data_IF_427949901578
#
_entry.id   IF_427949901578
#
_cell.length_a   1.000
_cell.length_b   1.000
_cell.length_c   1.000
_cell.angle_alpha   90.00
_cell.angle_beta   90.00
_cell.angle_gamma   90.00
#
_symmetry.space_group_name_H-M   'P 1'
#
loop_
_entity.id
_entity.type
_entity.pdbx_description
1 polymer ?
#
# COMPACT_ATOMS: atom_id res chain seq x y z
N UNK A 1 22.61 -53.51 44.07
CA UNK A 1 22.07 -53.85 42.74
C UNK A 1 19.96 -53.48 42.47
N UNK A 2 20.19 -52.60 42.11
CA UNK A 2 18.61 -52.53 41.70
C UNK A 2 18.82 -50.76 40.97
N UNK A 3 18.53 -51.57 39.40
CA UNK A 3 17.09 -50.64 38.13
C UNK A 3 17.68 -49.24 38.41
N UNK A 4 18.04 -48.74 37.06
CA UNK A 4 17.96 -48.32 35.87
C UNK A 4 16.66 -47.28 35.75
N UNK A 5 17.41 -46.51 34.51
CA UNK A 5 16.69 -45.48 33.65
C UNK A 5 15.00 -45.18 33.76
N UNK A 6 15.45 -43.80 33.57
CA UNK A 6 13.51 -43.11 32.94
C UNK A 6 13.37 -41.98 33.62
N UNK A 7 14.12 -40.71 33.23
CA UNK A 7 13.90 -39.41 32.77
C UNK A 7 14.32 -38.27 31.91
N UNK A 8 14.92 -39.41 30.53
CA UNK A 8 15.18 -38.61 29.75
C UNK A 8 14.26 -37.64 28.32
N UNK A 9 12.87 -38.29 29.44
CA UNK A 9 11.72 -38.52 28.07
C UNK A 9 10.80 -37.22 28.49
N UNK A 10 10.89 -36.25 28.65
CA UNK A 10 10.31 -35.99 29.07
C UNK A 10 10.59 -34.12 28.40
N UNK A 11 11.34 -34.07 27.57
CA UNK A 11 11.83 -33.15 26.60
C UNK A 11 10.87 -32.54 25.43
N UNK A 12 9.92 -33.02 25.02
CA UNK A 12 8.92 -33.41 24.15
C UNK A 12 7.38 -32.38 24.63
N UNK A 13 7.16 -31.00 24.07
CA UNK A 13 5.73 -30.72 23.81
C UNK A 13 5.01 -29.59 24.59
N UNK A 14 5.84 -28.99 25.72
CA UNK A 14 5.74 -27.76 25.61
C UNK A 14 6.04 -26.50 24.58
N UNK A 15 4.82 -26.94 23.61
CA UNK A 15 3.88 -25.74 22.99
C UNK A 15 4.67 -24.64 23.15
N UNK A 16 5.67 -24.22 22.06
CA UNK A 16 6.18 -22.64 22.43
C UNK A 16 4.96 -22.31 21.06
N UNK A 17 3.74 -21.86 21.87
CA UNK A 17 2.63 -20.59 21.26
C UNK A 17 3.27 -19.77 20.47
N UNK A 18 3.74 -20.03 19.15
CA UNK A 18 4.12 -19.15 17.96
C UNK A 18 2.69 -18.64 17.67
N UNK A 19 2.03 -17.84 18.30
CA UNK A 19 1.32 -16.70 17.87
C UNK A 19 2.10 -15.72 17.28
N UNK A 20 1.33 -16.31 15.53
CA UNK A 20 1.52 -15.85 14.58
C UNK A 20 0.63 -14.40 14.99
N UNK A 21 1.72 -13.48 15.26
CA UNK A 21 1.63 -12.14 15.15
C UNK A 21 1.11 -11.71 13.66
N UNK A 22 -0.09 -12.02 13.73
CA UNK A 22 -0.70 -11.42 12.39
C UNK A 22 -0.89 -9.53 12.57
N UNK A 23 0.71 -8.57 12.45
CA UNK A 23 1.32 -7.67 12.04
C UNK A 23 1.45 -7.48 10.73
N UNK A 24 0.48 -6.40 10.34
CA UNK A 24 -0.67 -5.42 9.61
C UNK A 24 0.70 -5.69 8.31
N UNK A 25 1.07 -6.28 7.45
CA UNK A 25 1.97 -6.49 6.81
C UNK A 25 2.12 -4.97 5.94
N UNK A 26 3.34 -4.22 6.33
CA UNK A 26 3.43 -2.77 5.46
C UNK A 26 2.82 -2.98 3.96
N UNK A 27 2.25 -2.01 3.56
CA UNK A 27 2.05 -1.54 2.17
C UNK A 27 3.34 -0.75 1.48
N UNK A 28 3.56 -1.16 0.60
CA UNK A 28 4.32 -0.08 -0.57
C UNK A 28 4.17 0.83 -1.03
N UNK A 29 4.58 1.95 -0.62
CA UNK A 29 3.88 2.98 -1.50
C UNK A 29 5.66 3.68 -2.38
N UNK A 30 5.57 3.86 -3.34
CA UNK A 30 6.23 4.37 -4.38
C UNK A 30 5.69 5.14 -5.22
N UNK A 31 6.37 6.52 -5.29
CA UNK A 31 5.46 7.64 -6.40
C UNK A 31 7.18 8.44 -6.96
N UNK A 32 6.95 9.39 -7.96
CA UNK A 32 8.29 9.78 -8.30
C UNK A 32 7.35 11.52 -8.22
N UNK A 33 8.51 12.81 -7.66
CA UNK A 33 8.41 13.50 -7.23
C UNK A 33 8.51 14.59 -8.24
N UNK A 34 7.22 14.81 -9.28
CA UNK A 34 7.33 15.82 -10.26
C UNK A 34 7.04 17.43 -10.16
N UNK A 35 7.40 18.11 -11.07
CA UNK A 35 6.82 19.43 -11.25
C UNK A 35 6.52 19.53 -12.14
N UNK A 36 5.28 20.61 -12.77
CA UNK A 36 5.13 21.43 -14.07
C UNK A 36 5.90 22.87 -14.33
N UNK A 37 6.07 23.62 -14.81
CA UNK A 37 6.30 24.24 -15.46
C UNK A 37 5.06 25.14 -15.49
N UNK A 38 5.03 26.26 -14.46
CA UNK A 38 3.59 27.39 -14.42
C UNK A 38 3.95 28.49 -15.98
N UNK A 39 4.72 28.33 -16.46
CA UNK A 39 4.63 29.35 -18.04
C UNK A 39 4.30 28.54 -19.12
N UNK A 40 3.43 27.62 -19.55
CA UNK A 40 3.73 27.02 -20.47
C UNK A 40 1.91 27.42 -21.40
N UNK A 41 2.45 28.31 -22.93
CA UNK A 41 1.72 28.28 -23.30
C UNK A 41 0.74 27.78 -23.82
N UNK A 42 -1.07 28.63 -24.12
CA UNK A 42 -2.25 27.82 -24.37
C UNK A 42 -2.00 26.64 -25.63
N UNK A 43 -2.41 25.17 -25.22
CA UNK A 43 -1.73 24.97 -26.05
C UNK A 43 -0.95 23.68 -25.99
N UNK A 44 -0.02 23.91 -25.42
CA UNK A 44 1.54 23.26 -25.54
C UNK A 44 1.62 22.08 -23.84
N UNK A 45 2.08 21.60 -24.21
CA UNK A 45 2.31 20.27 -22.74
C UNK A 45 3.50 20.81 -21.99
N UNK A 46 3.25 20.57 -20.68
CA UNK A 46 4.12 21.21 -19.78
C UNK A 46 5.40 20.37 -19.62
N UNK A 47 6.86 20.63 -20.09
CA UNK A 47 7.87 19.59 -19.47
C UNK A 47 7.36 19.01 -18.29
N UNK A 48 7.04 17.82 -18.18
CA UNK A 48 7.29 17.37 -16.38
C UNK A 48 9.27 17.27 -15.75
N UNK A 49 9.14 17.73 -14.97
CA UNK A 49 10.69 18.12 -14.33
C UNK A 49 10.69 17.58 -13.12
N UNK A 50 11.38 16.09 -13.03
CA UNK A 50 11.60 15.50 -11.78
C UNK A 50 12.57 16.49 -10.71
N UNK A 51 12.41 16.42 -9.29
CA UNK A 51 12.70 17.08 -8.49
C UNK A 51 13.65 16.07 -7.42
N UNK A 52 15.01 16.26 -8.30
CA UNK A 52 16.06 15.32 -7.13
C UNK A 52 16.61 16.21 -6.18
N UNK A 53 16.84 14.93 -5.38
CA UNK A 53 17.30 15.59 -3.71
C UNK A 53 16.69 15.81 -3.08
N UNK A 54 15.09 15.78 -2.78
CA UNK A 54 13.77 16.77 -1.87
C UNK A 54 13.83 15.86 -0.92
N UNK A 55 13.60 16.36 0.26
CA UNK A 55 13.18 15.96 1.09
C UNK A 55 11.65 15.75 1.58
N UNK A 56 11.62 14.75 1.70
CA UNK A 56 10.10 14.04 1.78
C UNK A 56 9.92 13.27 2.66
N UNK A 57 8.23 14.35 3.76
CA UNK A 57 8.24 14.25 4.75
C UNK A 57 6.66 13.38 4.79
N UNK A 58 6.30 12.33 5.13
CA UNK A 58 4.82 11.48 5.26
C UNK A 58 4.59 11.49 6.80
N UNK A 59 2.81 12.04 6.51
CA UNK A 59 2.23 12.91 7.75
C UNK A 59 0.97 12.03 7.47
N UNK A 60 -0.17 12.00 8.34
CA UNK A 60 -0.81 11.91 8.76
C UNK A 60 -2.16 12.60 8.28
N UNK A 61 -3.40 12.00 7.51
CA UNK A 61 -4.07 13.21 7.32
C UNK A 61 -5.03 14.11 8.44
N UNK A 62 -5.08 15.55 8.23
CA UNK A 62 -5.79 16.55 9.04
C UNK A 62 -4.81 17.03 10.14
N UNK A 63 -3.46 16.47 9.90
CA UNK A 63 -2.64 16.74 10.74
C UNK A 63 -1.59 18.53 10.44
N UNK A 64 -1.78 19.55 11.12
CA UNK A 64 -1.35 21.03 10.94
C UNK A 64 -1.02 21.45 12.16
N UNK A 65 0.41 21.90 12.64
CA UNK A 65 1.80 21.19 11.58
C UNK A 65 1.81 19.43 11.23
N UNK A 66 2.21 18.90 10.10
CA UNK A 66 2.68 17.50 9.31
C UNK A 66 3.09 16.42 11.06
N UNK A 67 2.47 16.34 11.47
CA UNK A 67 2.52 15.01 12.50
C UNK A 67 3.72 13.98 11.13
N UNK A 68 4.54 13.61 11.49
CA UNK A 68 5.20 12.66 11.12
C UNK A 68 4.57 11.24 11.52
N UNK A 69 4.54 10.10 10.14
CA UNK A 69 4.11 8.74 10.23
C UNK A 69 5.05 7.89 10.39
N UNK A 70 5.49 6.84 11.35
CA UNK A 70 6.28 6.00 11.08
C UNK A 70 6.34 5.22 9.88
N UNK A 71 7.66 5.31 9.07
CA UNK A 71 7.85 5.02 7.42
C UNK A 71 9.05 4.11 7.60
N UNK A 72 9.00 2.99 7.28
CA UNK A 72 9.87 1.39 7.25
C UNK A 72 10.57 1.37 6.24
N UNK A 73 11.55 0.36 6.26
CA UNK A 73 12.56 0.33 4.97
C UNK A 73 11.85 -1.24 4.67
N UNK A 74 11.12 -1.84 5.36
CA UNK A 74 10.50 -3.00 5.01
C UNK A 74 9.46 -3.68 5.20
N UNK A 75 8.83 -5.06 4.80
CA UNK A 75 7.34 -5.17 4.79
C UNK A 75 6.99 -5.56 6.10
N UNK A 76 7.63 -5.83 7.27
CA UNK A 76 7.90 -6.83 7.96
C UNK A 76 7.25 -5.42 9.26
N UNK A 77 7.55 -3.98 8.71
CA UNK A 77 7.23 -3.04 9.30
C UNK A 77 8.54 -2.99 10.67
N UNK A 78 9.68 -3.69 10.43
CA UNK A 78 10.87 -3.48 11.58
C UNK A 78 11.51 -3.05 11.79
N UNK A 79 12.13 -1.98 10.97
CA UNK A 79 13.11 -1.14 10.21
C UNK A 79 12.63 0.08 10.60
N UNK A 80 12.08 1.04 11.12
CA UNK A 80 11.66 2.64 10.72
C UNK A 80 13.15 3.22 10.28
N UNK A 81 12.68 3.86 9.32
CA UNK A 81 13.65 5.02 8.82
C UNK A 81 13.21 6.08 9.24
N UNK A 82 14.70 7.12 9.13
CA UNK A 82 14.28 8.31 9.52
C UNK A 82 13.53 9.04 8.76
N UNK A 83 12.87 10.31 8.80
CA UNK A 83 12.37 11.27 7.96
C UNK A 83 12.93 12.84 8.53
N UNK A 84 13.12 13.48 7.56
CA UNK A 84 12.62 13.50 6.07
C UNK A 84 13.33 12.26 5.13
N UNK A 85 13.06 11.73 4.20
CA UNK A 85 13.11 11.01 3.12
C UNK A 85 13.61 11.64 2.19
N UNK A 86 15.07 11.04 1.61
CA UNK A 86 15.21 12.11 0.19
C UNK A 86 15.00 11.17 -1.36
N UNK A 87 14.77 11.64 -1.69
CA UNK A 87 14.49 11.12 -3.76
C UNK A 87 15.34 11.17 -4.31
N UNK A 88 15.57 10.30 -4.69
CA UNK A 88 16.64 9.72 -6.11
C UNK A 88 17.34 10.91 -6.82
N UNK A 89 18.19 10.64 -7.73
CA UNK A 89 18.45 11.26 -8.99
C UNK A 89 17.19 12.02 -9.76
N UNK A 90 16.05 11.03 -9.93
CA UNK A 90 15.64 10.72 -10.86
C UNK A 90 13.82 11.28 -10.40
N UNK A 91 14.23 11.57 -9.29
CA UNK A 91 13.17 12.11 -7.91
C UNK A 91 12.05 11.19 -7.27
N UNK A 92 12.42 9.96 -7.38
CA UNK A 92 11.92 8.93 -6.95
C UNK A 92 11.91 8.40 -5.70
N UNK A 93 10.65 8.34 -5.26
CA UNK A 93 10.87 7.47 -3.42
C UNK A 93 10.10 6.18 -3.45
N UNK A 94 10.58 6.12 -1.80
CA UNK A 94 9.47 4.68 -2.00
C UNK A 94 9.80 4.48 -0.10
N UNK A 95 8.83 4.01 0.21
CA UNK A 95 8.46 3.30 1.96
C UNK A 95 7.76 1.82 2.28
N UNK A 96 7.45 1.82 2.98
CA UNK A 96 6.26 0.66 3.52
C UNK A 96 5.91 1.70 4.82
N UNK A 97 4.35 1.30 4.76
CA UNK A 97 3.77 2.00 5.94
C UNK A 97 2.37 1.02 6.35
N UNK A 98 1.75 1.45 7.87
CA UNK A 98 0.45 0.81 7.52
C UNK A 98 -0.35 1.12 6.69
N UNK A 99 -1.25 0.34 6.59
CA UNK A 99 -2.60 0.69 5.83
C UNK A 99 -3.06 1.74 6.59
N UNK A 100 -3.88 2.91 5.29
CA UNK A 100 -4.26 4.07 5.85
C UNK A 100 -4.23 5.29 4.79
N UNK A 101 -4.93 6.39 5.14
CA UNK A 101 -4.80 7.38 4.97
C UNK A 101 -3.85 8.93 5.32
N UNK A 102 -2.84 8.90 4.62
CA UNK A 102 -2.08 10.25 4.52
C UNK A 102 -2.07 10.90 3.25
N UNK A 103 -0.88 12.18 3.97
CA UNK A 103 -0.15 12.37 2.70
C UNK A 103 1.09 12.94 2.95
N UNK A 104 2.24 13.66 1.62
CA UNK A 104 3.11 13.43 1.72
C UNK A 104 3.40 14.99 1.24
N UNK A 105 4.46 15.72 1.86
CA UNK A 105 4.88 17.14 1.75
C UNK A 105 6.36 16.57 1.27
N UNK A 106 6.51 17.49 -0.08
CA UNK A 106 8.47 17.71 0.15
C UNK A 106 9.25 18.73 0.22
N UNK A 107 10.48 18.97 0.53
CA UNK A 107 11.24 20.17 0.80
C UNK A 107 11.96 20.47 -0.69
N UNK A 108 12.30 20.88 -1.33
CA UNK A 108 13.40 21.01 -2.40
C UNK A 108 14.39 21.58 -2.16
N UNK A 109 15.57 21.25 -2.45
CA UNK A 109 17.20 21.61 -2.15
C UNK A 109 17.08 23.39 -1.93
N UNK A 110 16.18 24.22 -2.69
CA UNK A 110 16.12 25.59 -2.70
C UNK A 110 15.14 25.99 -1.71
N UNK A 111 14.21 25.19 -0.70
CA UNK A 111 13.72 25.16 0.18
C UNK A 111 12.28 25.62 0.13
N UNK A 112 11.58 25.46 -1.11
CA UNK A 112 10.09 25.18 -2.10
C UNK A 112 9.63 24.02 -1.21
N UNK A 113 8.24 24.67 -0.54
CA UNK A 113 7.42 23.48 0.15
C UNK A 113 6.49 23.35 -1.69
N UNK A 114 6.41 21.64 -1.47
CA UNK A 114 5.71 21.18 -2.22
C UNK A 114 4.52 20.23 -1.73
N UNK A 115 3.59 20.02 -2.28
CA UNK A 115 1.95 19.64 -1.07
C UNK A 115 1.25 20.17 -0.81
N UNK A 116 0.10 20.04 0.24
CA UNK A 116 0.07 18.16 0.18
C UNK A 116 -0.04 17.36 -0.70
N UNK A 117 0.42 16.40 -0.97
CA UNK A 117 0.04 15.36 -1.88
C UNK A 117 -0.39 14.29 -1.15
N UNK A 118 -2.07 14.20 -1.03
CA UNK A 118 -2.57 12.76 -0.40
C UNK A 118 -2.61 11.52 -1.54
N UNK A 119 -2.76 10.56 -0.27
CA UNK A 119 -2.02 9.58 -0.74
C UNK A 119 -2.95 8.18 -0.12
N UNK A 120 -3.23 6.87 -0.55
CA UNK A 120 -3.72 5.99 0.63
C UNK A 120 -3.10 4.68 0.13
N UNK A 121 -2.94 3.59 1.67
CA UNK A 121 -2.60 2.54 1.41
C UNK A 121 -3.28 1.39 2.19
N UNK A 122 -4.15 0.93 1.23
CA UNK A 122 -4.82 -0.15 0.98
C UNK A 122 -4.48 -1.58 1.63
N UNK A 123 -4.30 -2.00 3.12
CA UNK A 123 -3.76 -3.27 2.76
C UNK A 123 -4.51 -4.34 3.18
N UNK A 124 -4.05 -5.04 1.62
CA UNK A 124 -4.37 -6.32 0.94
C UNK A 124 -3.62 -7.01 0.11
N UNK A 125 -3.01 -7.89 0.34
CA UNK A 125 -2.13 -8.71 -0.54
C UNK A 125 -2.99 -9.59 -1.78
N UNK A 126 -4.12 -8.71 -2.29
CA UNK A 126 -4.52 -8.94 -3.63
C UNK A 126 -4.48 -8.09 -4.54
N UNK A 127 -3.53 -8.43 -5.76
CA UNK A 127 -3.51 -7.74 -6.52
C UNK A 127 -5.06 -7.72 -7.40
N UNK A 128 -5.66 -6.97 -6.79
CA UNK A 128 -7.15 -6.34 -6.90
C UNK A 128 -6.95 -4.87 -7.27
N UNK A 129 -7.40 -5.01 -8.81
CA UNK A 129 -8.11 -3.70 -9.30
C UNK A 129 -8.87 -3.30 -8.77
N UNK A 130 -8.51 -1.62 -7.73
CA UNK A 130 -9.49 -1.45 -6.69
C UNK A 130 -10.33 -0.47 -7.70
N UNK A 131 -10.33 -0.48 -8.51
CA UNK A 131 -11.97 0.10 -9.49
C UNK A 131 -11.17 -0.01 -10.91
N UNK A 132 -12.10 -0.32 -11.65
CA UNK A 132 -12.05 -0.72 -13.05
C UNK A 132 -13.25 0.49 -13.37
N UNK A 133 -12.77 2.16 -13.92
CA UNK A 133 -13.50 3.10 -14.43
C UNK A 133 -13.19 2.64 -16.24
N UNK A 134 -14.41 2.95 -16.52
CA UNK A 134 -14.57 3.12 -17.82
C UNK A 134 -14.45 1.77 -18.90
N UNK A 135 -15.14 1.19 -18.35
CA UNK A 135 -16.14 0.43 -19.09
C UNK A 135 -16.70 0.77 -20.21
N UNK A 136 -16.66 0.66 -21.28
CA UNK A 136 -17.71 1.16 -22.15
C UNK A 136 -17.79 0.00 -23.16
N UNK A 137 -19.51 -0.57 -22.81
CA UNK A 137 -19.95 -1.54 -23.23
C UNK A 137 -20.63 -2.60 -22.43
N UNK A 138 -21.41 -4.15 -22.81
CA UNK A 138 -21.38 -4.64 -21.70
C UNK A 138 -20.85 -5.57 -20.35
N UNK A 139 -20.75 -5.74 -19.79
CA UNK A 139 -20.00 -6.46 -18.48
C UNK A 139 -20.71 -7.74 -18.59
N UNK A 140 -20.16 -8.87 -19.62
CA UNK A 140 -20.86 -10.00 -19.25
C UNK A 140 -20.40 -10.98 -17.98
N UNK A 141 -21.22 -11.08 -17.47
CA UNK A 141 -20.70 -12.41 -15.84
C UNK A 141 -21.55 -13.80 -16.15
N UNK A 142 -21.06 -14.50 -16.76
CA UNK A 142 -21.19 -15.86 -16.75
C UNK A 142 -21.48 -16.56 -15.45
N UNK A 143 -22.56 -16.86 -15.52
CA UNK A 143 -22.95 -17.57 -14.01
C UNK A 143 -22.39 -18.41 -14.13
N UNK A 144 -21.24 -19.48 -13.09
CA UNK A 144 -21.12 -20.48 -12.61
C UNK A 144 -22.60 -21.45 -11.71
N UNK A 145 -22.72 -22.33 -11.56
CA UNK A 145 -24.09 -22.78 -10.25
C UNK A 145 -23.01 -22.09 -8.96
N UNK A 146 -24.33 -21.62 -8.62
CA UNK A 146 -24.66 -20.93 -7.23
C UNK A 146 -24.04 -19.46 -6.94
N UNK A 147 -23.70 -18.79 -8.32
CA UNK A 147 -23.23 -17.61 -8.60
C UNK A 147 -25.08 -16.40 -8.64
N UNK A 148 -25.16 -15.91 -7.47
CA UNK A 148 -26.13 -15.07 -8.50
C UNK A 148 -25.87 -13.44 -8.74
N UNK A 149 -25.94 -13.04 -9.40
CA UNK A 149 -26.18 -11.96 -10.37
C UNK A 149 -27.28 -11.11 -10.33
N UNK A 150 -27.08 -9.77 -9.45
CA UNK A 150 -28.30 -8.74 -9.61
C UNK A 150 -28.25 -7.35 -9.61
N UNK A 151 -28.80 -7.08 -10.58
CA UNK A 151 -28.75 -5.57 -11.10
C UNK A 151 -29.68 -4.59 -10.50
N UNK A 152 -29.09 -3.44 -10.30
CA UNK A 152 -29.85 -2.27 -9.56
C UNK A 152 -29.12 -1.11 -10.25
N UNK A 153 -29.78 -0.66 -10.82
CA UNK A 153 -29.34 0.81 -11.68
C UNK A 153 -27.74 0.51 -12.21
N UNK A 154 -26.59 0.96 -11.66
CA UNK A 154 -25.79 1.20 -12.24
C UNK A 154 -24.40 0.28 -11.07
N UNK A 155 -25.34 -0.45 -10.53
CA UNK A 155 -24.47 -1.59 -9.30
C UNK A 155 -25.24 -2.53 -9.53
N UNK A 156 -24.03 -3.65 -9.80
CA UNK A 156 -24.13 -5.02 -9.52
C UNK A 156 -23.98 -5.62 -8.31
N UNK A 157 -24.55 -6.38 -7.97
CA UNK A 157 -24.43 -7.21 -6.53
C UNK A 157 -24.05 -8.53 -7.25
N UNK A 158 -22.67 -9.54 -6.27
CA UNK A 158 -22.75 -10.47 -6.58
C UNK A 158 -23.08 -11.42 -5.89
N UNK A 159 -23.95 -12.36 -5.60
CA UNK A 159 -23.95 -13.29 -4.23
C UNK A 159 -23.12 -14.39 -4.85
N UNK A 160 -22.22 -15.15 -3.85
CA UNK A 160 -21.45 -15.95 -3.83
C UNK A 160 -21.74 -17.16 -2.57
N UNK A 161 -21.85 -18.44 -3.17
CA UNK A 161 -22.27 -19.50 -2.13
C UNK A 161 -21.16 -19.61 -1.28
N UNK A 162 -19.73 -19.69 -1.38
CA UNK A 162 -18.85 -19.47 0.00
C UNK A 162 -17.21 -19.45 -0.69
N UNK A 163 -17.30 -19.59 -1.64
CA UNK A 163 -15.73 -19.45 -2.48
C UNK A 163 -16.00 -18.59 -4.10
N UNK A 164 -15.29 -17.73 -4.56
CA UNK A 164 -14.83 -17.45 -5.63
C UNK A 164 -13.57 -17.42 -6.26
N UNK A 165 -13.38 -17.87 -7.08
CA UNK A 165 -12.54 -18.39 -7.58
C UNK A 165 -12.27 -17.72 -9.27
N UNK A 166 -11.61 -16.39 -9.34
CA UNK A 166 -11.04 -16.01 -10.90
C UNK A 166 -10.16 -16.86 -11.12
N UNK A 167 -10.48 -17.14 -12.13
CA UNK A 167 -9.03 -17.95 -12.64
C UNK A 167 -8.57 -17.98 -14.18
N UNK A 168 -9.23 -16.82 -14.39
CA UNK A 168 -8.41 -16.21 -15.36
C UNK A 168 -9.16 -14.67 -15.75
N UNK A 169 -8.42 -13.38 -16.22
CA UNK A 169 -8.72 -12.64 -16.55
C UNK A 169 -8.22 -12.72 -18.04
N UNK A 170 -9.19 -12.40 -19.20
CA UNK A 170 -8.60 -11.71 -20.43
C UNK A 170 -8.58 -10.80 -21.07
#
# INVERSE_FOLDING_TARGET
MRKRFGWLLLAAMTCVGMGAAAEGQGVRYNDQLMTTSGTVPYGAMAPLLSVPNAAVSVCAVNSNPCSAVGVYSDVALSMPMAQPLKTDAAGRFGFYVTAGNYYYKAITLTGQNMGPFPFSVIGGGGSGVPSVNGITGAVTINNAAGVSVTTVGATITIGLPTTFAITSFT
#
